data_IF_310421260178
#
_entry.id   IF_310421260178
#
_cell.length_a   1.000
_cell.length_b   1.000
_cell.length_c   1.000
_cell.angle_alpha   90.00
_cell.angle_beta   90.00
_cell.angle_gamma   90.00
#
_symmetry.space_group_name_H-M   'P 1'
#
loop_
_entity.id
_entity.type
_entity.pdbx_description
1 polymer ?
#
# COMPACT_ATOMS: atom_id res chain seq x y z
N UNK A 1 -29.57 58.60 -6.82
CA UNK A 1 -27.81 58.98 -6.45
C UNK A 1 -27.85 57.46 -6.10
N UNK A 2 -27.16 56.48 -6.68
CA UNK A 2 -27.06 55.31 -6.49
C UNK A 2 -25.29 54.72 -6.70
N UNK A 3 -25.04 54.08 -5.43
CA UNK A 3 -23.64 54.14 -5.11
C UNK A 3 -23.07 52.31 -5.63
N UNK A 4 -22.40 52.35 -6.33
CA UNK A 4 -22.27 51.00 -6.96
C UNK A 4 -20.87 50.76 -5.96
N UNK A 5 -21.06 49.80 -5.05
CA UNK A 5 -19.58 49.18 -4.55
C UNK A 5 -18.88 47.78 -5.13
N UNK A 6 -17.93 48.09 -5.66
CA UNK A 6 -17.37 47.07 -6.33
C UNK A 6 -16.63 46.07 -4.89
N UNK A 7 -17.10 44.87 -5.34
CA UNK A 7 -16.26 43.90 -4.60
C UNK A 7 -15.15 43.28 -5.18
N UNK A 8 -13.93 43.66 -5.03
CA UNK A 8 -12.83 43.15 -5.18
C UNK A 8 -12.49 41.72 -5.45
N UNK A 9 -12.99 40.70 -5.79
CA UNK A 9 -12.62 39.42 -5.72
C UNK A 9 -10.53 39.15 -5.72
N UNK A 10 -10.66 38.56 -4.35
CA UNK A 10 -9.01 38.23 -4.09
C UNK A 10 -8.98 36.98 -5.14
N UNK A 11 -7.91 37.12 -6.06
CA UNK A 11 -7.87 36.02 -6.86
C UNK A 11 -6.77 35.41 -5.90
N UNK A 12 -6.74 34.23 -5.18
CA UNK A 12 -5.40 33.65 -4.91
C UNK A 12 -4.44 33.26 -5.89
N UNK A 13 -3.35 33.97 -6.37
CA UNK A 13 -2.39 33.38 -7.16
C UNK A 13 -2.08 31.99 -6.59
N UNK A 14 -2.27 31.14 -6.31
CA UNK A 14 -1.15 29.49 -6.38
C UNK A 14 0.36 29.75 -7.15
N UNK A 15 0.45 29.98 -6.41
CA UNK A 15 2.55 29.85 -6.64
C UNK A 15 2.66 28.28 -7.59
N UNK A 16 3.28 28.46 -8.82
CA UNK A 16 3.14 27.37 -9.46
C UNK A 16 4.53 26.42 -8.56
N UNK A 17 3.96 25.43 -8.28
CA UNK A 17 4.78 24.34 -7.99
C UNK A 17 6.14 24.08 -8.69
N UNK A 18 7.38 24.94 -8.09
CA UNK A 18 8.99 24.56 -8.36
C UNK A 18 9.01 22.46 -8.30
N UNK A 19 9.26 22.18 -9.14
CA UNK A 19 9.63 20.71 -9.31
C UNK A 19 10.95 20.69 -9.22
N UNK A 20 11.91 19.72 -8.48
CA UNK A 20 13.04 19.73 -8.09
C UNK A 20 13.81 18.98 -9.41
N UNK A 21 14.95 19.85 -9.36
CA UNK A 21 15.81 18.93 -10.54
C UNK A 21 16.19 17.42 -10.66
N UNK A 22 16.48 17.12 -11.66
CA UNK A 22 16.52 15.84 -11.57
C UNK A 22 17.65 14.96 -11.17
N UNK A 23 17.56 14.47 -10.31
CA UNK A 23 18.96 13.50 -9.37
C UNK A 23 19.28 12.52 -10.15
N UNK A 24 20.57 12.19 -10.43
CA UNK A 24 20.94 11.51 -11.09
C UNK A 24 20.39 9.93 -9.86
N UNK A 25 20.76 8.95 -11.41
CA UNK A 25 20.34 7.67 -10.55
C UNK A 25 21.30 7.38 -9.77
N UNK A 26 21.22 6.19 -8.85
CA UNK A 26 21.50 6.16 -7.11
C UNK A 26 22.27 4.62 -8.26
N UNK A 27 23.74 4.86 -8.37
CA UNK A 27 24.68 3.48 -8.28
C UNK A 27 24.19 2.53 -7.87
N UNK A 28 25.32 1.27 -8.28
CA UNK A 28 24.78 -0.11 -8.28
C UNK A 28 24.87 -0.32 -6.71
N UNK A 29 26.59 -0.23 -6.22
CA UNK A 29 26.80 -0.24 -5.31
C UNK A 29 26.46 0.08 -3.85
N UNK A 30 25.81 1.50 -4.17
CA UNK A 30 24.57 2.23 -3.49
C UNK A 30 23.38 1.50 -2.94
N UNK A 31 22.92 0.73 -4.39
CA UNK A 31 21.69 -0.21 -4.31
C UNK A 31 21.46 -1.06 -3.10
N UNK A 32 22.99 -2.06 -3.73
CA UNK A 32 23.30 -3.10 -2.90
C UNK A 32 23.42 -3.07 -1.47
N UNK A 33 24.02 -1.69 -0.94
CA UNK A 33 24.18 -1.30 0.30
C UNK A 33 23.11 -0.73 1.08
N UNK A 34 22.19 -0.38 0.37
CA UNK A 34 21.00 -0.27 0.52
C UNK A 34 19.60 -0.61 0.77
N UNK A 35 20.01 -1.99 0.07
CA UNK A 35 18.79 -3.03 -0.27
C UNK A 35 19.58 -4.40 0.99
N UNK A 36 20.73 -4.27 1.41
CA UNK A 36 21.39 -5.28 2.37
C UNK A 36 20.33 -5.90 3.11
N UNK A 37 19.86 -4.69 4.55
CA UNK A 37 18.97 -4.56 5.30
C UNK A 37 17.63 -5.88 5.12
N UNK A 38 17.22 -6.07 4.10
CA UNK A 38 15.83 -6.39 3.41
C UNK A 38 16.41 -7.79 2.40
N UNK A 39 17.13 -8.60 3.16
CA UNK A 39 17.50 -9.71 2.42
C UNK A 39 17.55 -10.78 3.87
N UNK A 40 17.92 -12.49 3.36
CA UNK A 40 18.07 -13.01 4.55
C UNK A 40 16.72 -13.14 5.31
N UNK A 41 15.61 -13.49 4.27
CA UNK A 41 14.32 -13.52 5.38
C UNK A 41 14.35 -15.45 6.35
N UNK A 42 13.47 -15.27 7.31
CA UNK A 42 13.43 -16.20 7.97
C UNK A 42 11.17 -17.23 7.36
N UNK A 43 10.86 -17.80 7.12
CA UNK A 43 9.69 -18.14 6.69
C UNK A 43 8.90 -18.37 8.23
N UNK A 44 7.86 -17.91 8.52
CA UNK A 44 6.60 -18.35 8.85
C UNK A 44 5.50 -19.83 8.44
N UNK A 45 5.83 -20.83 8.88
CA UNK A 45 5.53 -21.99 8.19
C UNK A 45 3.52 -21.72 7.79
N UNK A 46 3.21 -21.22 8.53
CA UNK A 46 1.47 -21.27 8.03
C UNK A 46 1.03 -20.36 7.82
N UNK A 47 0.01 -19.73 6.84
CA UNK A 47 -0.91 -18.57 6.72
C UNK A 47 -0.93 -17.76 8.33
N UNK A 48 -0.71 -16.35 8.32
CA UNK A 48 -1.10 -15.84 9.01
C UNK A 48 -2.43 -15.05 9.62
N UNK A 49 -2.87 -14.77 8.12
CA UNK A 49 -4.66 -14.96 7.58
C UNK A 49 -4.95 -15.91 6.64
N UNK A 50 -5.73 -17.03 6.86
CA UNK A 50 -5.94 -17.93 5.94
C UNK A 50 -6.82 -17.24 4.99
N UNK A 51 -6.58 -18.59 3.23
CA UNK A 51 -7.73 -18.08 2.27
C UNK A 51 -9.32 -17.80 2.74
N UNK A 52 -9.43 -19.03 3.55
CA UNK A 52 -10.48 -18.74 4.37
C UNK A 52 -10.96 -17.90 5.52
N UNK A 53 -11.09 -16.78 5.94
CA UNK A 53 -10.70 -15.81 7.14
C UNK A 53 -11.52 -16.45 8.05
N UNK A 54 -12.53 -16.92 7.88
CA UNK A 54 -13.53 -16.98 8.99
C UNK A 54 -13.91 -15.99 9.95
N UNK A 55 -14.84 -14.38 8.95
CA UNK A 55 -15.16 -13.91 9.66
C UNK A 55 -16.73 -13.49 9.86
N UNK A 56 -16.92 -12.98 11.01
CA UNK A 56 -18.25 -13.34 11.84
C UNK A 56 -19.16 -12.33 10.97
N UNK A 57 -20.20 -13.33 10.54
CA UNK A 57 -21.31 -12.72 9.59
C UNK A 57 -20.98 -12.19 7.91
N UNK A 58 -19.47 -12.55 7.96
CA UNK A 58 -19.15 -12.56 6.49
C UNK A 58 -18.37 -14.05 5.82
N UNK A 59 -19.10 -14.82 6.60
CA UNK A 59 -18.42 -16.42 5.91
C UNK A 59 -18.35 -16.52 4.28
N UNK A 60 -19.30 -15.38 3.38
CA UNK A 60 -18.81 -15.81 1.98
C UNK A 60 -17.54 -15.13 1.34
N UNK A 61 -16.41 -14.68 2.26
CA UNK A 61 -15.58 -13.73 1.80
C UNK A 61 -13.80 -14.77 2.29
N UNK A 62 -13.32 -14.81 1.02
CA UNK A 62 -12.13 -15.83 0.72
C UNK A 62 -11.40 -14.89 0.29
N UNK A 63 -9.84 -15.48 0.11
CA UNK A 63 -8.74 -15.01 -0.39
C UNK A 63 -8.82 -13.69 -0.40
N UNK A 64 -8.09 -13.62 0.88
CA UNK A 64 -7.03 -12.55 1.74
C UNK A 64 -5.78 -11.70 0.90
N UNK A 65 -6.37 -10.75 1.04
CA UNK A 65 -4.83 -9.92 0.42
C UNK A 65 -4.70 -8.82 0.83
N UNK A 66 -3.38 -7.61 0.37
CA UNK A 66 -3.59 -6.87 0.89
C UNK A 66 -3.47 -6.27 2.35
N UNK A 67 -2.41 -6.69 3.31
CA UNK A 67 -2.35 -6.69 4.44
C UNK A 67 -1.79 -5.65 4.41
N UNK A 68 -1.98 -4.52 5.39
CA UNK A 68 -1.62 -3.64 6.26
C UNK A 68 -1.64 -3.02 7.45
N UNK A 69 -0.35 -3.58 8.48
CA UNK A 69 -0.54 -3.41 10.01
C UNK A 69 0.12 -1.84 10.30
N UNK A 70 -0.75 -1.65 11.49
CA UNK A 70 -0.46 -0.42 12.16
C UNK A 70 -0.91 -0.57 13.52
N UNK A 71 -0.37 0.39 14.35
CA UNK A 71 -0.93 0.64 15.80
C UNK A 71 -1.74 2.02 16.27
N UNK A 72 -2.89 1.75 16.98
CA UNK A 72 -3.82 2.76 17.40
C UNK A 72 -2.30 3.79 18.57
N UNK A 73 -2.69 4.59 19.23
CA UNK A 73 -2.07 5.58 20.10
C UNK A 73 -2.57 5.06 20.90
N UNK A 74 -1.15 5.31 22.30
CA UNK A 74 -1.76 4.72 23.46
C UNK A 74 -1.50 3.21 23.43
N UNK A 75 -1.88 2.46 22.40
CA UNK A 75 -1.32 1.13 22.39
C UNK A 75 -0.01 0.32 22.03
N UNK A 76 0.75 0.35 22.53
CA UNK A 76 1.79 0.36 21.94
C UNK A 76 2.43 -1.38 22.14
N UNK A 77 1.52 -2.48 22.74
CA UNK A 77 1.65 -3.63 22.74
C UNK A 77 0.38 -4.68 22.03
N UNK A 78 0.01 -3.51 21.43
CA UNK A 78 -1.48 -3.74 20.43
C UNK A 78 -1.41 -3.76 19.18
N UNK A 79 -1.68 -4.57 18.28
CA UNK A 79 -1.22 -4.77 16.87
C UNK A 79 -3.01 -4.74 16.32
N UNK A 80 -2.84 -3.66 14.86
CA UNK A 80 -4.09 -3.99 14.01
C UNK A 80 -3.25 -4.75 12.78
N UNK A 81 -4.32 -5.19 12.03
CA UNK A 81 -4.06 -5.41 10.07
C UNK A 81 -5.21 -4.93 9.44
N UNK A 82 -5.32 -4.13 9.22
CA UNK A 82 -6.25 -4.17 7.93
C UNK A 82 -5.92 -5.13 6.30
N UNK A 83 -6.74 -5.71 6.30
CA UNK A 83 -6.69 -6.88 4.85
C UNK A 83 -8.04 -6.91 4.00
N UNK A 84 -7.67 -7.00 2.61
CA UNK A 84 -9.28 -7.68 1.86
C UNK A 84 -9.53 -8.80 2.03
N UNK A 85 -11.28 -9.07 1.48
CA UNK A 85 -11.12 -10.30 1.34
C UNK A 85 -12.51 -10.42 0.00
N UNK A 86 -12.42 -11.58 -0.55
CA UNK A 86 -13.50 -11.25 -1.75
C UNK A 86 -14.43 -12.34 -1.32
N UNK A 87 -15.55 -11.66 -1.80
CA UNK A 87 -16.73 -12.59 -2.14
C UNK A 87 -17.68 -13.31 -2.80
N UNK A 88 -16.99 -13.28 -4.35
CA UNK A 88 -17.53 -13.16 -5.58
C UNK A 88 -18.01 -12.21 -5.99
N UNK A 89 -18.59 -10.84 -5.73
CA UNK A 89 -18.77 -9.73 -6.27
C UNK A 89 -18.37 -8.62 -5.88
N UNK A 90 -17.13 -8.31 -5.09
CA UNK A 90 -16.21 -7.73 -4.82
C UNK A 90 -15.29 -7.79 -3.34
N UNK A 91 -15.00 -6.32 -2.84
CA UNK A 91 -14.00 -6.57 -1.74
C UNK A 91 -14.78 -5.88 -0.63
N UNK A 92 -14.14 -6.36 0.18
CA UNK A 92 -14.99 -5.65 1.76
C UNK A 92 -13.29 -5.92 2.61
N UNK A 93 -13.00 -4.47 2.87
CA UNK A 93 -11.86 -4.29 4.06
C UNK A 93 -12.32 -4.68 5.10
N UNK A 94 -11.37 -5.62 6.46
CA UNK A 94 -11.38 -6.02 7.52
C UNK A 94 -10.47 -5.41 8.00
N UNK A 95 -10.27 -5.88 9.71
CA UNK A 95 -9.15 -5.64 10.78
C UNK A 95 -8.90 -6.93 11.23
N UNK A 96 -8.18 -7.05 11.64
CA UNK A 96 -7.72 -8.11 12.41
C UNK A 96 -7.14 -7.32 13.53
N UNK A 97 -6.78 -7.64 15.22
CA UNK A 97 -5.72 -7.41 16.35
C UNK A 97 -4.86 -8.67 16.43
N UNK A 98 -3.79 -7.88 17.32
CA UNK A 98 -2.34 -8.85 17.31
C UNK A 98 -1.86 -8.78 18.71
N UNK A 99 -1.67 -9.37 19.38
CA UNK A 99 -0.07 -8.74 20.51
C UNK A 99 0.84 -9.08 20.13
N UNK A 100 1.43 -10.53 19.44
CA UNK A 100 2.52 -10.86 19.58
C UNK A 100 3.20 -11.18 17.60
N UNK A 101 2.21 -10.18 16.78
CA UNK A 101 2.57 -10.03 15.53
C UNK A 101 2.56 -11.62 14.72
N UNK A 102 1.59 -12.33 15.29
CA UNK A 102 2.12 -13.91 14.38
C UNK A 102 0.29 -14.06 14.54
N UNK A 103 -0.28 -13.80 16.07
CA UNK A 103 -1.78 -14.43 16.05
C UNK A 103 -2.88 -13.15 15.61
N UNK A 104 -3.54 -13.37 14.63
CA UNK A 104 -4.50 -11.97 14.24
C UNK A 104 -5.97 -12.59 14.59
N UNK A 105 -6.64 -12.25 15.90
CA UNK A 105 -7.85 -12.27 16.17
C UNK A 105 -8.93 -11.33 15.94
N UNK A 106 -10.06 -11.37 16.61
CA UNK A 106 -11.42 -10.75 16.46
C UNK A 106 -11.54 -9.43 14.98
N UNK A 107 -11.62 -10.37 13.69
CA UNK A 107 -11.77 -10.19 12.57
C UNK A 107 -12.73 -9.53 12.30
N UNK A 108 -13.12 -8.12 11.78
CA UNK A 108 -13.98 -7.59 11.82
C UNK A 108 -14.33 -7.19 10.82
N UNK A 109 -15.29 -6.26 9.95
CA UNK A 109 -15.42 -5.21 8.93
C UNK A 109 -15.18 -4.10 9.58
N UNK A 110 -14.43 -3.34 8.36
CA UNK A 110 -13.58 -2.05 8.96
C UNK A 110 -14.57 -1.34 7.35
N UNK A 111 -14.54 -1.46 6.63
CA UNK A 111 -15.34 -0.48 5.37
C UNK A 111 -15.38 -1.41 4.17
N UNK A 112 -16.84 -1.52 4.06
CA UNK A 112 -17.94 -2.36 3.64
C UNK A 112 -18.09 -1.72 1.87
N UNK A 113 -18.59 -2.40 1.13
CA UNK A 113 -18.77 -1.85 -0.42
C UNK A 113 -19.73 -0.23 -0.20
N UNK A 114 -19.73 0.49 -1.13
CA UNK A 114 -20.49 1.51 -1.58
C UNK A 114 -21.57 1.37 -2.00
N UNK A 115 -22.44 2.14 -2.18
CA UNK A 115 -23.96 2.21 -2.27
C UNK A 115 -24.26 1.80 -4.00
N UNK A 116 -25.35 1.19 -4.49
CA UNK A 116 -25.48 0.53 -5.93
C UNK A 116 -25.25 2.58 -6.56
N UNK A 117 -24.44 2.72 -7.61
CA UNK A 117 -24.30 4.09 -8.50
C UNK A 117 -22.89 4.61 -7.84
N UNK A 118 -22.46 4.36 -6.49
CA UNK A 118 -21.17 4.92 -5.79
C UNK A 118 -20.00 4.88 -6.19
N UNK A 119 -18.83 5.39 -6.60
CA UNK A 119 -17.62 5.20 -7.53
C UNK A 119 -16.73 3.84 -6.65
N UNK A 120 -17.36 3.54 -5.59
CA UNK A 120 -16.59 2.08 -4.83
C UNK A 120 -17.94 1.05 -4.28
N UNK A 121 -18.88 1.14 -5.34
CA UNK A 121 -19.83 -0.10 -4.88
C UNK A 121 -19.37 -1.39 -5.26
N UNK A 122 -18.17 -1.50 -5.83
CA UNK A 122 -17.77 -2.84 -6.34
C UNK A 122 -16.49 -3.13 -5.21
N UNK A 123 -16.22 -2.48 -4.21
CA UNK A 123 -15.59 -2.79 -2.87
C UNK A 123 -13.93 -1.80 -2.92
N UNK A 124 -13.98 -2.02 -1.71
CA UNK A 124 -12.75 -1.16 -1.09
C UNK A 124 -11.55 -1.56 -0.90
N UNK A 125 -10.38 -0.96 -0.40
CA UNK A 125 -9.52 -1.49 0.08
C UNK A 125 -8.54 -0.37 0.66
N UNK A 126 -8.82 -0.19 1.95
CA UNK A 126 -7.83 0.55 3.12
C UNK A 126 -6.69 -0.05 3.17
N UNK A 127 -5.61 1.02 3.66
CA UNK A 127 -4.34 0.71 3.83
C UNK A 127 -3.30 1.81 4.06
N UNK A 128 -3.69 2.31 3.03
CA UNK A 128 -2.78 4.02 3.29
C UNK A 128 -3.13 4.69 3.98
N UNK A 129 -2.68 4.37 5.26
CA UNK A 129 -2.98 5.30 6.76
C UNK A 129 -2.00 6.41 6.77
N UNK A 130 -2.63 7.66 7.66
CA UNK A 130 -1.50 8.38 7.83
C UNK A 130 -1.15 7.99 9.29
N UNK A 131 0.61 7.92 9.15
CA UNK A 131 1.11 7.50 10.13
C UNK A 131 1.74 8.65 11.24
N UNK A 132 2.41 8.67 11.88
CA UNK A 132 3.07 9.37 13.00
C UNK A 132 4.37 9.67 12.35
N UNK A 133 5.27 8.64 12.51
CA UNK A 133 6.15 8.41 11.47
C UNK A 133 6.56 7.25 10.13
N UNK A 134 7.25 7.87 9.38
CA UNK A 134 7.66 6.76 7.93
C UNK A 134 8.86 6.28 8.26
N UNK A 135 9.46 6.49 9.13
CA UNK A 135 11.02 5.73 9.66
C UNK A 135 10.60 4.43 9.82
N UNK A 136 11.58 3.26 9.18
CA UNK A 136 11.28 2.20 8.69
C UNK A 136 11.65 1.29 10.25
N UNK A 137 11.92 1.57 11.21
CA UNK A 137 12.11 1.09 12.16
C UNK A 137 11.02 1.70 13.53
N UNK A 138 10.72 2.79 13.21
CA UNK A 138 9.11 3.35 13.98
C UNK A 138 7.85 2.21 14.00
N UNK A 139 7.24 2.55 15.27
CA UNK A 139 5.53 1.85 15.14
C UNK A 139 4.85 2.43 14.23
N UNK A 140 4.37 1.99 13.34
CA UNK A 140 3.58 2.26 12.74
C UNK A 140 1.99 2.54 13.60
N UNK A 141 2.14 4.20 14.29
CA UNK A 141 1.32 4.64 14.80
C UNK A 141 0.40 5.13 13.94
N UNK A 142 -0.98 5.14 14.07
CA UNK A 142 -1.38 6.23 13.12
C UNK A 142 -1.91 7.49 13.86
N UNK A 143 -1.97 8.76 13.00
CA UNK A 143 -1.51 9.67 13.58
C UNK A 143 -3.09 10.56 13.21
N UNK A 144 -3.64 11.38 14.37
CA UNK A 144 -5.03 12.06 13.58
C UNK A 144 -4.70 13.34 13.08
N UNK A 145 -5.44 13.72 11.93
CA UNK A 145 -5.44 15.08 11.51
C UNK A 145 -7.02 15.60 12.41
N UNK A 146 -7.39 16.88 11.97
CA UNK A 146 -8.49 17.44 12.69
C UNK A 146 -9.43 16.79 13.38
N UNK A 147 -8.70 15.83 14.05
CA UNK A 147 -9.42 14.80 15.64
C UNK A 147 -9.88 13.22 15.01
N UNK A 148 -9.53 12.89 14.02
CA UNK A 148 -9.85 12.16 13.12
C UNK A 148 -8.58 11.10 12.36
N UNK A 149 -8.74 10.45 12.70
CA UNK A 149 -7.82 9.29 11.38
C UNK A 149 -8.14 9.23 10.02
N UNK A 150 -7.22 9.06 9.39
CA UNK A 150 -7.42 9.51 7.90
C UNK A 150 -6.40 8.09 7.28
N UNK A 151 -6.93 7.15 6.26
CA UNK A 151 -6.67 6.77 4.94
C UNK A 151 -6.88 7.15 3.52
N UNK A 152 -6.36 6.80 2.84
CA UNK A 152 -6.46 6.34 1.15
C UNK A 152 -7.27 5.29 1.55
N UNK A 153 -7.87 5.04 -0.09
CA UNK A 153 -7.86 3.52 0.12
C UNK A 153 -8.44 3.42 -2.00
N UNK A 154 -7.85 2.39 -2.59
CA UNK A 154 -8.19 1.71 -3.74
C UNK A 154 -9.77 1.24 -3.80
N UNK A 155 -10.88 1.73 -4.35
CA UNK A 155 -11.88 1.00 -4.99
C UNK A 155 -12.28 0.79 -6.37
N UNK A 156 -13.88 0.04 -6.42
CA UNK A 156 -14.15 -0.16 -8.26
C UNK A 156 -15.52 -0.07 -8.28
N UNK A 157 -15.89 0.70 -9.23
CA UNK A 157 -17.31 1.40 -8.90
C UNK A 157 -18.44 -0.12 -9.31
N UNK A 158 -17.88 -1.45 -10.03
CA UNK A 158 -18.95 -2.20 -10.08
C UNK A 158 -18.67 -3.37 -9.16
N UNK A 159 -20.17 -4.15 -8.70
CA UNK A 159 -20.05 -5.85 -8.45
C UNK A 159 -19.97 -6.78 -9.47
N UNK A 160 -19.79 -8.07 -9.13
CA UNK A 160 -20.09 -9.06 -9.65
C UNK A 160 -18.84 -9.61 -10.31
N UNK A 161 -17.47 -9.29 -9.70
CA UNK A 161 -16.25 -10.02 -10.49
C UNK A 161 -14.98 -9.41 -9.31
N UNK A 162 -13.51 -9.67 -9.48
CA UNK A 162 -12.71 -9.59 -8.87
C UNK A 162 -12.01 -8.09 -9.89
N UNK A 163 -11.62 -6.72 -9.07
CA UNK A 163 -11.31 -6.07 -9.91
C UNK A 163 -11.64 -5.45 -11.12
N UNK A 164 -12.91 -5.05 -11.52
CA UNK A 164 -13.67 -4.98 -12.43
C UNK A 164 -13.35 -3.28 -12.89
N UNK A 165 -12.83 -2.89 -13.72
CA UNK A 165 -12.09 -1.67 -13.85
C UNK A 165 -13.06 -0.72 -14.45
N UNK A 166 -13.13 0.69 -14.50
CA UNK A 166 -11.92 1.49 -13.97
C UNK A 166 -11.68 1.37 -12.48
N UNK A 167 -10.70 1.19 -12.03
CA UNK A 167 -10.51 1.76 -9.94
C UNK A 167 -10.41 2.69 -10.14
N UNK A 168 -10.47 3.62 -8.76
CA UNK A 168 -10.32 5.12 -8.46
C UNK A 168 -9.69 4.93 -7.15
N UNK A 169 -9.65 6.28 -6.53
CA UNK A 169 -8.91 5.97 -5.35
C UNK A 169 -10.33 6.99 -4.47
N UNK A 170 -10.39 6.87 -3.24
CA UNK A 170 -11.09 7.47 -2.26
C UNK A 170 -10.30 8.19 -1.30
N UNK A 171 -11.11 8.86 -0.36
CA UNK A 171 -10.54 8.91 1.47
C UNK A 171 -11.48 8.53 1.97
N UNK A 172 -11.06 8.37 3.39
CA UNK A 172 -11.47 7.86 4.48
C UNK A 172 -11.41 8.36 5.53
N UNK A 173 -12.18 8.22 6.65
CA UNK A 173 -11.75 8.50 8.06
C UNK A 173 -12.29 7.98 9.09
N UNK A 174 -11.57 8.03 10.85
CA UNK A 174 -11.94 6.93 11.21
C UNK A 174 -11.96 7.92 12.63
N UNK A 175 -12.77 7.45 13.70
CA UNK A 175 -12.63 7.57 15.05
C UNK A 175 -11.89 7.16 16.15
N UNK A 176 -11.96 5.53 15.31
CA UNK A 176 -11.46 4.85 16.48
C UNK A 176 -10.22 3.91 15.81
N UNK A 177 -10.68 3.99 14.71
CA UNK A 177 -8.79 3.64 13.96
C UNK A 177 -9.28 2.41 13.02
N UNK A 178 -10.57 1.97 12.98
CA UNK A 178 -11.38 0.49 12.86
C UNK A 178 -12.10 0.66 12.10
N UNK A 179 -12.96 1.14 12.20
CA UNK A 179 -14.73 1.56 11.49
C UNK A 179 -13.90 2.94 10.48
N UNK A 180 -14.22 3.03 9.68
CA UNK A 180 -13.71 3.77 8.40
C UNK A 180 -15.19 4.24 7.38
N UNK A 181 -15.19 5.42 7.46
CA UNK A 181 -16.41 6.00 6.78
C UNK A 181 -15.67 6.80 5.66
N UNK A 182 -16.65 7.12 4.34
CA UNK A 182 -15.81 7.64 3.01
C UNK A 182 -15.97 8.97 3.82
N UNK A 183 -14.76 9.96 3.56
CA UNK A 183 -15.05 11.47 3.79
C UNK A 183 -15.19 12.53 2.67
N UNK A 184 -15.44 11.78 1.32
CA UNK A 184 -15.97 12.42 0.24
C UNK A 184 -17.05 11.59 -0.33
N UNK A 185 -18.15 12.03 -1.63
CA UNK A 185 -18.81 11.30 -2.22
C UNK A 185 -18.24 11.05 -3.97
N UNK A 186 -17.22 12.02 -4.23
CA UNK A 186 -16.45 11.22 -5.30
C UNK A 186 -14.99 11.13 -5.03
N UNK A 187 -13.97 10.64 -6.11
CA UNK A 187 -12.97 9.49 -5.85
C UNK A 187 -11.57 11.13 -5.78
N UNK A 188 -10.70 11.06 -5.01
CA UNK A 188 -9.65 11.90 -5.11
C UNK A 188 -8.83 11.84 -5.81
N UNK A 189 -9.02 10.58 -6.98
CA UNK A 189 -7.93 9.88 -8.37
C UNK A 189 -8.97 9.39 -9.14
N UNK A 190 -8.98 9.71 -9.98
CA UNK A 190 -9.98 8.96 -11.76
C UNK A 190 -9.46 9.22 -12.90
N UNK A 191 -9.42 7.85 -13.73
CA UNK A 191 -8.90 8.07 -15.08
C UNK A 191 -9.80 8.61 -16.06
N UNK A 192 -10.74 9.43 -15.58
CA UNK A 192 -11.29 10.89 -15.61
C UNK A 192 -10.76 12.05 -15.62
N UNK A 193 -9.50 12.27 -14.76
CA UNK A 193 -9.26 13.19 -14.36
C UNK A 193 -8.84 14.47 -15.28
N UNK A 194 -8.41 15.63 -15.52
CA UNK A 194 -7.75 16.14 -16.35
C UNK A 194 -6.05 16.14 -16.57
N UNK A 195 -5.88 15.66 -15.62
CA UNK A 195 -4.52 15.34 -15.59
C UNK A 195 -3.80 14.05 -15.31
N UNK A 196 -4.68 13.16 -15.70
CA UNK A 196 -4.63 11.55 -15.92
C UNK A 196 -3.57 11.38 -17.27
N UNK A 197 -2.85 11.11 -17.08
CA UNK A 197 -1.61 10.27 -17.92
C UNK A 197 -1.74 9.51 -19.08
N UNK A 198 -1.39 9.46 -19.88
CA UNK A 198 -2.19 7.89 -21.01
C UNK A 198 -1.62 7.04 -20.34
N UNK A 199 -0.57 6.07 -19.39
CA UNK A 199 -0.25 5.41 -18.83
C UNK A 199 -0.81 4.61 -17.71
N UNK A 200 -1.93 5.41 -17.17
CA UNK A 200 -2.78 5.03 -16.04
C UNK A 200 -4.64 5.22 -16.43
N UNK A 201 -4.75 5.25 -17.92
CA UNK A 201 -6.22 5.51 -18.22
C UNK A 201 -7.16 4.30 -18.04
N UNK A 202 -6.78 3.14 -17.99
CA UNK A 202 -7.36 2.18 -17.56
C UNK A 202 -7.95 1.54 -16.18
N UNK A 203 -7.02 1.83 -15.30
CA UNK A 203 -7.52 1.80 -13.51
C UNK A 203 -6.16 2.65 -12.94
N UNK A 204 -6.75 3.01 -11.30
CA UNK A 204 -5.48 3.67 -10.80
C UNK A 204 -6.42 2.48 -9.53
N UNK A 205 -5.64 2.43 -8.45
CA UNK A 205 -5.72 2.09 -7.17
C UNK A 205 -4.12 1.50 -6.51
N UNK A 206 -4.83 0.79 -5.08
CA UNK A 206 -3.58 1.01 -3.85
C UNK A 206 -3.06 1.90 -3.79
N UNK A 207 -3.55 2.95 -3.16
CA UNK A 207 -2.76 4.13 -2.15
C UNK A 207 -1.35 3.38 -1.69
N UNK A 208 -0.60 4.71 -1.60
CA UNK A 208 0.16 4.62 -0.25
C UNK A 208 0.78 6.53 0.13
N UNK A 209 0.06 6.47 1.10
CA UNK A 209 0.31 7.84 1.77
C UNK A 209 2.00 8.15 2.15
N UNK A 210 2.51 9.19 2.06
CA UNK A 210 3.65 9.50 2.96
C UNK A 210 3.21 10.98 3.28
N UNK A 211 3.68 11.21 4.27
CA UNK A 211 3.34 12.55 5.24
C UNK A 211 5.05 13.57 5.30
N UNK A 212 5.55 14.41 4.48
CA UNK A 212 6.58 14.75 4.61
C UNK A 212 7.01 15.89 4.40
N UNK A 213 7.42 16.85 5.01
CA UNK A 213 7.66 18.73 4.93
C UNK A 213 6.58 19.14 4.57
N UNK A 214 5.21 19.00 5.53
CA UNK A 214 4.00 19.60 5.04
C UNK A 214 3.43 19.48 3.86
N UNK A 215 3.42 18.50 3.03
CA UNK A 215 2.89 17.80 2.07
C UNK A 215 2.47 16.60 2.45
N UNK A 216 1.40 15.82 1.50
CA UNK A 216 1.09 14.99 1.63
C UNK A 216 1.76 14.06 -0.31
N UNK A 217 2.32 12.75 -0.08
CA UNK A 217 2.76 12.05 -1.54
C UNK A 217 1.59 10.88 -1.26
N UNK A 218 1.25 10.55 -2.32
CA UNK A 218 0.32 9.55 -2.64
C UNK A 218 0.71 8.60 -3.76
N UNK A 219 1.55 7.83 -3.28
CA UNK A 219 1.88 6.39 -4.67
C UNK A 219 0.76 5.75 -4.88
N UNK A 220 1.00 5.77 -5.93
CA UNK A 220 -0.24 4.57 -6.43
C UNK A 220 -0.14 4.17 -7.64
N UNK A 221 -0.78 2.69 -7.72
CA UNK A 221 -1.06 1.54 -8.90
C UNK A 221 -1.83 2.28 -9.67
N UNK A 222 -1.34 2.52 -11.44
CA UNK A 222 -2.15 2.46 -12.41
C UNK A 222 -1.55 1.87 -13.54
N UNK A 223 -2.59 1.40 -14.43
CA UNK A 223 -2.69 -0.09 -15.31
C UNK A 223 -3.47 1.00 -16.86
N UNK A 224 -2.43 0.75 -17.93
CA UNK A 224 -3.29 0.43 -19.38
C UNK A 224 -2.18 -0.17 -19.75
N UNK A 225 -3.24 -1.11 -20.99
CA UNK A 225 -2.75 -2.29 -22.19
C UNK A 225 -1.55 -3.23 -20.85
N UNK A 226 -2.46 -3.88 -19.96
CA UNK A 226 -2.14 -4.55 -19.14
C UNK A 226 -0.38 -4.31 -18.87
N UNK A 227 -0.06 -3.16 -18.61
CA UNK A 227 1.23 -2.99 -17.92
C UNK A 227 0.47 -2.50 -16.92
N UNK A 228 1.42 -2.19 -15.65
CA UNK A 228 1.16 -1.12 -14.22
C UNK A 228 2.73 -0.26 -13.62
N UNK A 229 1.83 0.16 -13.23
CA UNK A 229 3.18 0.88 -12.90
C UNK A 229 3.12 1.82 -11.55
N UNK A 230 3.67 2.79 -10.62
CA UNK A 230 3.52 3.31 -9.78
C UNK A 230 3.37 5.04 -10.20
N UNK A 231 2.74 5.24 -9.84
CA UNK A 231 2.37 6.87 -9.65
C UNK A 231 2.54 7.83 -8.74
N UNK A 232 2.82 9.13 -8.49
CA UNK A 232 2.79 9.73 -7.66
C UNK A 232 1.54 11.07 -7.90
N UNK A 233 0.94 11.32 -6.90
CA UNK A 233 0.61 12.56 -6.81
C UNK A 233 0.61 13.79 -4.93
N UNK A 234 0.25 14.87 -5.04
CA UNK A 234 0.70 15.59 -4.27
C UNK A 234 -0.59 16.40 -3.76
N UNK A 235 -0.80 16.78 -2.44
CA UNK A 235 -1.61 17.19 -1.81
C UNK A 235 -0.98 17.93 -0.56
N UNK A 236 -1.80 18.90 -0.34
CA UNK A 236 -1.50 19.47 1.00
C UNK A 236 -2.59 19.51 2.41
N UNK A 237 -4.12 18.59 2.03
CA UNK A 237 -5.00 18.49 2.76
C UNK A 237 -5.79 17.42 2.54
N UNK A 238 -5.16 16.24 1.68
CA UNK A 238 -5.59 15.10 1.55
C UNK A 238 -7.06 14.82 1.15
N UNK A 239 -7.41 15.65 0.15
CA UNK A 239 -9.02 15.88 -0.08
C UNK A 239 -8.48 16.11 -1.55
N UNK A 240 -7.50 16.99 -1.96
CA UNK A 240 -7.29 17.78 -3.14
C UNK A 240 -5.92 17.40 -3.58
N UNK A 241 -5.80 16.66 -5.00
CA UNK A 241 -4.38 15.88 -5.35
C UNK A 241 -4.20 16.31 -6.36
N UNK A 242 -3.23 16.83 -7.09
CA UNK A 242 -2.26 16.76 -8.18
C UNK A 242 -1.30 15.86 -8.74
N UNK A 243 -1.36 15.23 -9.91
CA UNK A 243 -0.37 14.05 -10.33
C UNK A 243 0.70 14.82 -10.08
N UNK A 244 1.77 14.31 -10.23
CA UNK A 244 3.29 14.40 -9.97
C UNK A 244 3.66 14.50 -11.62
N UNK A 245 4.08 15.61 -12.47
CA UNK A 245 4.18 15.26 -13.76
C UNK A 245 5.22 14.09 -14.36
N UNK A 246 6.45 13.79 -13.41
CA UNK A 246 7.45 13.09 -13.59
C UNK A 246 6.65 11.46 -13.58
N UNK A 247 5.79 11.58 -13.05
CA UNK A 247 4.83 9.64 -13.00
C UNK A 247 5.19 9.32 -14.40
N UNK A 248 4.71 8.12 -14.84
CA UNK A 248 5.13 6.93 -13.58
C UNK A 248 6.66 7.18 -13.08
N UNK A 249 6.72 6.89 -11.62
CA UNK A 249 8.15 7.23 -10.54
C UNK A 249 8.80 5.94 -10.93
N UNK A 250 7.90 4.32 -10.92
CA UNK A 250 8.71 3.31 -10.86
C UNK A 250 7.94 3.09 -12.21
N UNK A 251 8.79 2.31 -13.50
CA UNK A 251 8.69 2.24 -14.47
C UNK A 251 8.69 0.55 -14.67
N UNK A 252 7.74 -0.11 -15.15
CA UNK A 252 8.30 -1.65 -15.91
C UNK A 252 9.75 -1.64 -16.78
N UNK A 253 10.75 -2.63 -16.34
CA UNK A 253 11.69 -2.79 -17.26
C UNK A 253 12.09 -3.93 -17.89
N UNK A 254 12.01 -3.88 -19.25
CA UNK A 254 12.24 -4.93 -20.47
C UNK A 254 13.60 -5.89 -19.74
N UNK A 255 12.53 -7.16 -19.56
CA UNK A 255 13.56 -8.50 -19.21
C UNK A 255 13.63 -8.57 -18.11
N UNK A 256 13.13 -7.99 -16.73
CA UNK A 256 13.29 -7.81 -15.45
C UNK A 256 12.69 -8.88 -15.27
N UNK A 257 12.56 -8.92 -13.52
CA UNK A 257 11.29 -9.24 -12.66
C UNK A 257 10.25 -8.49 -12.82
N UNK A 258 10.02 -7.41 -13.28
CA UNK A 258 8.90 -5.80 -12.89
C UNK A 258 8.73 -5.45 -14.21
N UNK A 259 9.01 -7.14 -15.90
CA UNK A 259 8.81 -6.07 -16.97
C UNK A 259 7.50 -6.25 -17.16
N UNK A 260 6.43 -6.41 -16.43
CA UNK A 260 4.86 -6.52 -16.82
C UNK A 260 4.11 -5.19 -15.93
N UNK A 261 4.37 -5.64 -14.33
CA UNK A 261 3.81 -4.56 -13.21
C UNK A 261 4.90 -4.45 -12.33
N UNK A 262 5.09 -2.93 -12.21
CA UNK A 262 5.97 -2.26 -11.11
C UNK A 262 4.63 -1.52 -10.33
N UNK A 263 4.86 -2.33 -8.97
CA UNK A 263 3.14 -1.65 -8.57
C UNK A 263 3.32 -1.96 -6.95
N UNK A 264 2.21 -1.65 -6.14
CA UNK A 264 1.79 -1.60 -5.08
C UNK A 264 2.86 -1.30 -4.04
N UNK A 265 3.46 0.29 -4.39
CA UNK A 265 4.19 0.92 -3.33
C UNK A 265 4.15 0.86 -1.71
N UNK A 266 5.10 0.85 -0.97
CA UNK A 266 5.23 0.77 0.45
C UNK A 266 6.06 1.25 0.47
N UNK A 267 5.91 3.10 0.60
CA UNK A 267 7.61 3.85 1.30
C UNK A 267 7.92 4.19 2.34
N UNK A 268 9.16 4.15 2.67
CA UNK A 268 9.85 4.38 4.56
C UNK A 268 10.77 4.97 4.13
N UNK A 269 10.86 5.82 4.93
CA UNK A 269 12.47 6.48 5.31
C UNK A 269 13.61 5.35 5.93
N UNK A 270 14.63 5.34 5.80
CA UNK A 270 15.69 4.37 6.11
C UNK A 270 16.91 5.63 6.42
N UNK A 271 16.94 6.04 7.10
CA UNK A 271 18.28 7.16 7.63
C UNK A 271 18.05 8.37 6.71
N UNK A 272 19.36 8.82 5.67
CA UNK A 272 19.15 9.79 4.83
C UNK A 272 17.89 9.68 4.05
N UNK A 273 18.01 7.84 3.20
CA UNK A 273 17.03 7.82 2.11
C UNK A 273 15.69 7.37 2.46
N UNK A 274 15.07 6.99 1.26
CA UNK A 274 13.71 7.04 1.05
C UNK A 274 13.98 4.97 0.09
N UNK A 275 13.18 4.51 0.93
CA UNK A 275 12.80 2.86 0.25
C UNK A 275 11.41 2.58 -0.28
N UNK A 276 11.48 2.33 -1.16
CA UNK A 276 9.98 1.87 -1.68
C UNK A 276 9.81 0.21 -2.05
N UNK A 277 9.57 -0.32 -0.91
CA UNK A 277 8.65 -1.45 -1.31
C UNK A 277 7.32 -2.10 -2.37
N UNK A 278 7.73 -3.01 -3.77
CA UNK A 278 6.96 -3.36 -4.31
C UNK A 278 6.93 -4.16 -4.88
N UNK A 279 5.83 -4.79 -5.71
CA UNK A 279 6.07 -5.74 -6.58
C UNK A 279 6.26 -5.83 -7.55
N UNK A 280 7.40 -6.90 -8.56
CA UNK A 280 7.06 -6.69 -9.83
C UNK A 280 6.86 -8.18 -10.51
N UNK A 281 5.99 -7.99 -11.84
CA UNK A 281 5.22 -9.40 -12.42
C UNK A 281 6.49 -9.57 -13.82
N UNK A 282 6.67 -10.77 -13.68
CA UNK A 282 8.21 -10.31 -14.92
C UNK A 282 8.44 -12.10 -14.82
N UNK A 283 9.74 -12.22 -14.80
CA UNK A 283 10.18 -13.63 -14.75
C UNK A 283 10.45 -14.41 -13.71
N UNK A 284 9.56 -15.50 -13.86
CA UNK A 284 8.87 -16.38 -12.76
C UNK A 284 7.75 -15.78 -11.64
N UNK A 285 7.19 -15.09 -11.71
CA UNK A 285 6.06 -14.93 -10.97
C UNK A 285 6.08 -13.46 -11.17
N UNK A 286 5.13 -13.16 -9.30
CA UNK A 286 5.13 -11.69 -8.82
C UNK A 286 6.29 -11.90 -7.35
N UNK A 287 6.74 -11.24 -7.40
CA UNK A 287 8.20 -10.89 -6.22
C UNK A 287 8.36 -9.80 -5.23
N UNK A 288 9.08 -9.47 -4.70
CA UNK A 288 9.01 -8.58 -3.89
C UNK A 288 10.36 -7.78 -4.31
N UNK A 289 10.19 -6.73 -5.02
CA UNK A 289 11.01 -5.83 -5.26
C UNK A 289 11.61 -4.41 -4.13
N UNK A 290 12.55 -3.82 -4.56
CA UNK A 290 12.95 -2.67 -3.91
C UNK A 290 13.49 -1.52 -4.99
N UNK A 291 12.80 -0.26 -4.70
CA UNK A 291 13.93 1.09 -5.30
C UNK A 291 13.87 2.13 -4.25
N UNK A 292 14.82 2.98 -4.62
CA UNK A 292 15.17 3.66 -3.65
C UNK A 292 15.49 5.53 -3.92
N UNK A 293 15.54 6.09 -3.34
CA UNK A 293 15.01 7.66 -3.13
C UNK A 293 15.88 8.55 -2.13
N UNK A 294 16.43 9.38 -2.94
CA UNK A 294 16.71 10.68 -1.68
C UNK A 294 15.79 12.12 -1.18
N UNK A 295 14.74 12.20 -2.68
CA UNK A 295 13.65 13.21 -2.23
C UNK A 295 12.13 12.43 -2.64
N UNK A 296 12.12 11.69 -2.22
CA UNK A 296 10.73 10.72 -3.08
C UNK A 296 10.04 11.06 -4.33
N UNK A 297 10.77 11.83 -4.98
CA UNK A 297 10.36 12.06 -6.44
C UNK A 297 10.96 11.62 -7.60
N UNK A 298 12.67 10.92 -7.46
CA UNK A 298 13.41 10.31 -8.35
C UNK A 298 13.40 8.60 -7.56
N UNK A 299 13.43 7.94 -8.40
CA UNK A 299 13.75 6.32 -7.87
C UNK A 299 14.30 5.08 -8.50
N UNK A 300 15.15 5.47 -8.12
CA UNK A 300 16.18 3.82 -8.75
C UNK A 300 15.91 2.35 -8.06
N UNK A 301 15.12 1.69 -8.99
CA UNK A 301 14.85 0.45 -8.73
C UNK A 301 15.82 -0.69 -8.36
N UNK A 302 16.19 -1.41 -7.65
CA UNK A 302 17.39 -2.25 -7.59
C UNK A 302 17.05 -3.49 -8.41
N UNK A 303 17.76 -3.87 -9.38
CA UNK A 303 17.17 -4.78 -10.35
C UNK A 303 17.27 -6.03 -9.76
N UNK A 304 17.09 -6.84 -8.91
CA UNK A 304 17.18 -7.84 -8.19
C UNK A 304 15.75 -7.88 -7.42
N UNK A 305 15.09 -9.11 -6.72
CA UNK A 305 14.09 -8.85 -5.83
C UNK A 305 14.85 -9.04 -4.45
N UNK A 306 14.16 -9.02 -3.55
CA UNK A 306 14.29 -8.51 -2.14
C UNK A 306 14.18 -10.09 -1.54
N UNK A 307 12.79 -10.63 -2.54
CA UNK A 307 12.35 -12.15 -1.85
C UNK A 307 11.65 -12.69 -3.14
N UNK A 308 11.76 -13.77 -3.55
CA UNK A 308 11.26 -14.29 -4.91
C UNK A 308 9.89 -15.29 -4.66
N UNK A 309 9.09 -15.11 -5.14
CA UNK A 309 8.19 -16.55 -5.32
C UNK A 309 8.56 -17.67 -5.27
N UNK A 310 7.80 -18.56 -4.83
CA UNK A 310 8.23 -19.75 -4.28
C UNK A 310 9.40 -20.12 -3.67
N UNK A 311 10.29 -19.24 -2.73
CA UNK A 311 11.15 -19.37 -1.60
C UNK A 311 10.06 -19.90 -0.53
N UNK A 312 8.96 -20.09 -0.11
CA UNK A 312 8.42 -20.73 1.32
C UNK A 312 8.52 -22.19 0.98
N UNK A 313 9.03 -22.92 1.81
CA UNK A 313 9.07 -24.56 1.39
C UNK A 313 8.07 -24.92 1.78
N UNK A 314 6.78 -24.63 2.08
CA UNK A 314 5.22 -25.11 2.14
C UNK A 314 4.56 -25.06 0.79
N UNK A 315 5.41 -24.04 -0.34
CA UNK A 315 4.85 -23.86 -1.20
C UNK A 315 3.81 -22.91 -1.16
N UNK A 316 3.68 -22.14 -0.06
CA UNK A 316 2.83 -20.88 0.08
C UNK A 316 2.36 -20.26 -0.67
N UNK A 317 3.66 -19.50 -1.49
CA UNK A 317 3.80 -18.56 -2.02
C UNK A 317 4.23 -19.03 -3.28
N UNK A 318 3.90 -20.30 -4.31
CA UNK A 318 4.54 -20.71 -4.83
C UNK A 318 4.47 -20.37 -6.40
N UNK A 319 3.45 -19.03 -6.40
CA UNK A 319 3.04 -18.42 -7.64
C UNK A 319 3.66 -16.92 -7.61
N UNK A 320 2.79 -16.64 -6.20
CA UNK A 320 3.09 -15.06 -5.71
C UNK A 320 3.84 -15.06 -4.47
N UNK A 321 4.78 -13.84 -4.43
CA UNK A 321 5.04 -13.14 -3.38
C UNK A 321 4.93 -11.47 -3.21
N UNK A 322 3.87 -10.94 -3.40
CA UNK A 322 4.01 -9.98 -3.32
C UNK A 322 2.79 -8.50 -2.30
N UNK A 323 2.73 -7.73 -2.47
CA UNK A 323 1.34 -6.83 -1.77
C UNK A 323 2.48 -6.81 -0.24
N UNK A 324 3.49 -5.82 0.14
CA UNK A 324 3.86 -5.89 1.36
C UNK A 324 3.32 -5.02 2.14
N UNK A 325 3.13 -5.53 3.71
CA UNK A 325 3.30 -4.38 4.12
C UNK A 325 4.35 -4.99 5.53
N UNK A 326 5.06 -3.86 6.38
CA UNK A 326 6.18 -4.42 6.99
C UNK A 326 5.68 -3.58 8.84
N UNK A 327 6.28 -4.38 9.55
CA UNK A 327 6.33 -4.19 10.75
C UNK A 327 8.01 -4.34 11.39
N UNK A 328 8.19 -3.13 12.30
CA UNK A 328 9.41 -3.60 13.04
C UNK A 328 8.63 -3.71 14.57
N UNK A 329 9.05 -4.59 15.16
CA UNK A 329 9.33 -4.58 16.43
C UNK A 329 10.57 -4.48 17.33
N UNK A 330 10.56 -3.15 17.75
CA UNK A 330 12.00 -2.57 18.63
C UNK A 330 12.39 -3.50 20.31
N UNK A 331 11.97 -4.59 20.42
CA UNK A 331 12.17 -5.39 21.48
C UNK A 331 13.34 -6.39 21.17
N UNK A 332 13.10 -6.75 19.60
CA UNK A 332 13.71 -7.88 19.32
C UNK A 332 14.34 -7.26 18.30
N UNK A 333 14.09 -6.15 17.36
CA UNK A 333 14.63 -5.65 16.66
C UNK A 333 14.70 -6.48 15.36
N UNK A 334 13.26 -6.67 15.26
CA UNK A 334 12.56 -7.82 13.98
C UNK A 334 11.93 -6.82 13.23
N UNK A 335 11.87 -7.20 11.87
CA UNK A 335 11.16 -6.96 10.50
C UNK A 335 10.16 -7.87 10.51
N UNK A 336 9.19 -7.57 10.52
CA UNK A 336 7.76 -8.71 10.57
C UNK A 336 7.36 -7.75 8.92
N UNK A 337 7.23 -9.15 7.92
CA UNK A 337 6.58 -8.84 6.33
C UNK A 337 5.50 -9.95 6.28
N UNK A 338 4.47 -9.01 6.00
CA UNK A 338 3.31 -9.88 5.79
C UNK A 338 3.40 -9.64 4.24
N UNK A 339 2.98 -10.35 3.39
CA UNK A 339 2.90 -10.38 1.69
C UNK A 339 1.65 -10.83 2.03
N UNK A 340 1.38 -11.10 0.42
CA UNK A 340 0.50 -11.68 -0.06
C UNK A 340 0.55 -13.08 -0.84
N UNK A 341 0.49 -14.09 -0.38
CA UNK A 341 1.01 -14.88 -0.63
C UNK A 341 -0.15 -16.23 -1.86
N UNK A 342 0.55 -16.65 -2.52
CA UNK A 342 -0.83 -17.44 -3.70
C UNK A 342 0.32 -18.79 -3.76
N UNK A 343 -0.62 -19.98 -3.55
CA UNK A 343 0.39 -21.26 -3.96
C UNK A 343 -0.70 -22.13 -3.36
N UNK A 344 -0.16 -23.25 -2.86
CA UNK A 344 -0.89 -24.29 -2.38
C UNK A 344 -1.74 -24.38 -1.52
N UNK A 345 -1.87 -23.15 -0.69
CA UNK A 345 -3.09 -22.84 0.23
C UNK A 345 -3.94 -21.71 -0.49
N UNK A 346 -3.86 -21.40 -1.71
CA UNK A 346 -4.84 -20.33 -1.64
C UNK A 346 -3.97 -19.31 -1.98
N UNK A 347 -4.59 -18.00 -2.17
CA UNK A 347 -4.51 -16.53 -1.72
C UNK A 347 -4.59 -16.32 -0.41
N UNK A 348 -3.45 -15.81 0.57
CA UNK A 348 -3.41 -15.73 1.66
C UNK A 348 -2.25 -14.91 2.25
N UNK A 349 -2.56 -14.53 3.34
CA UNK A 349 -1.23 -14.12 4.16
C UNK A 349 -0.25 -14.75 4.68
N UNK A 350 0.71 -14.66 4.18
CA UNK A 350 1.95 -15.13 4.71
C UNK A 350 2.95 -14.63 5.53
N UNK A 351 4.00 -14.61 6.29
CA UNK A 351 4.97 -13.99 7.01
C UNK A 351 6.16 -14.04 6.54
N UNK A 352 7.63 -13.12 6.34
CA UNK A 352 8.59 -13.66 6.93
C UNK A 352 9.19 -12.37 7.70
N UNK A 353 10.59 -12.88 8.39
CA UNK A 353 10.94 -11.85 9.33
C UNK A 353 12.36 -12.36 8.99
N UNK A 354 12.96 -10.84 9.34
CA UNK A 354 14.49 -10.16 9.57
C UNK A 354 15.70 -11.38 10.71
N UNK A 355 14.98 -12.03 11.32
CA UNK A 355 15.61 -12.86 12.43
C UNK A 355 14.72 -14.33 12.21
N UNK A 356 14.90 -15.33 12.97
CA UNK A 356 14.17 -16.79 13.15
C UNK A 356 13.70 -16.20 14.80
N UNK A 357 12.48 -16.46 14.68
CA UNK A 357 11.54 -16.51 15.82
C UNK A 357 11.67 -17.66 16.94
N UNK A 358 11.59 -17.60 17.97
CA UNK A 358 12.28 -18.65 18.88
C UNK A 358 10.55 -19.89 19.16
N UNK A 359 10.05 -19.31 18.63
CA UNK A 359 8.42 -20.25 18.60
C UNK A 359 8.48 -20.67 17.20
N UNK A 360 9.32 -20.98 16.24
CA UNK A 360 9.10 -20.95 14.99
C UNK A 360 9.19 -22.98 15.02
N UNK A 361 7.77 -23.70 14.89
CA UNK A 361 7.91 -25.11 15.59
C UNK A 361 8.64 -25.78 14.32
N UNK A 362 9.22 -25.71 13.04
CA UNK A 362 9.90 -26.11 12.36
C UNK A 362 11.28 -25.68 11.77
N UNK A 363 11.42 -24.56 12.16
CA UNK A 363 13.20 -24.54 12.31
C UNK A 363 13.56 -23.90 10.39
N UNK A 364 13.06 -23.63 9.65
CA UNK A 364 13.82 -23.09 8.10
C UNK A 364 14.51 -22.12 8.37
N UNK A 365 15.73 -22.34 7.88
CA UNK A 365 16.93 -22.26 7.72
C UNK A 365 16.67 -20.42 6.70
N UNK A 366 17.53 -19.70 7.04
CA UNK A 366 17.78 -18.38 6.10
C UNK A 366 17.48 -18.74 4.70
N UNK A 367 16.70 -17.86 3.55
CA UNK A 367 17.26 -18.69 1.93
C UNK A 367 18.36 -17.19 1.55
#
# INVERSE_FOLDING_TARGET
MSRFLWSLGLLSLVAPMAWAAEEPPIDRETLDRWSAPYRGWHYWPDPIIPAEPKIPGHEAFRNTDVPCVYQLPGQPDKWYMSFIAFNGQGYNSFVAESTDLIHWHQRRLAMGFGRPGEFDHGGCVIGAFLYDSYDIRAPRVLRRREGRFWTLYGCYPRQGGYELRPGYEGVATSDDGLVWRRAKDQPILSVSDADCGAWERSCIYQPWLVAHKGKFYDFYNAAQGGVEQTGLALSTDLLNWKRYPGSPVIRVRAKGYDEQFASDPKVFRDGDHWVMFYFGVGRGGAHVMAAFSRDLLHWTAHPEPLYKAGGHPGGLDKIYAHKVSLAYRPQDETFYVYYCAVGVKGRCIGLITSKRLDNDPKGTGPN
#
